data_IF_075453858760
#
_entry.id   IF_075453858760
#
_cell.length_a   1.000
_cell.length_b   1.000
_cell.length_c   1.000
_cell.angle_alpha   90.00
_cell.angle_beta   90.00
_cell.angle_gamma   90.00
#
_symmetry.space_group_name_H-M   'P 1'
#
loop_
_entity.id
_entity.type
_entity.pdbx_description
1 polymer ?
#
# COMPACT_ATOMS: atom_id res chain seq x y z
N UNK A 1 6.18 6.88 -30.84
CA UNK A 1 6.01 5.13 -29.84
C UNK A 1 5.19 5.88 -28.61
N UNK A 2 3.73 4.70 -28.58
CA UNK A 2 2.38 5.13 -28.18
C UNK A 2 2.60 4.64 -26.40
N UNK A 3 1.98 5.28 -25.71
CA UNK A 3 2.16 5.40 -24.55
C UNK A 3 0.99 4.14 -24.24
N UNK A 4 0.71 3.34 -23.62
CA UNK A 4 -0.53 2.19 -23.23
C UNK A 4 -1.44 2.60 -22.88
N UNK A 5 -2.39 2.75 -23.67
CA UNK A 5 -3.85 3.76 -23.64
C UNK A 5 -4.33 3.54 -22.24
N UNK A 6 -3.72 2.65 -21.41
CA UNK A 6 -4.03 1.69 -20.27
C UNK A 6 -2.94 2.15 -19.31
N UNK A 7 -2.98 3.18 -18.37
CA UNK A 7 -2.17 3.32 -17.16
C UNK A 7 -1.70 2.06 -16.48
N UNK A 8 -0.59 1.44 -16.44
CA UNK A 8 -0.53 0.18 -15.65
C UNK A 8 -0.95 0.61 -14.22
N UNK A 9 -1.08 -0.66 -13.89
CA UNK A 9 -1.78 -0.21 -12.30
C UNK A 9 -0.46 -0.54 -11.09
N UNK A 10 -0.57 0.44 -10.47
CA UNK A 10 0.90 0.76 -9.90
C UNK A 10 0.77 -0.36 -8.47
N UNK A 11 -0.68 -1.10 -8.07
CA UNK A 11 -0.66 -1.64 -6.58
C UNK A 11 -1.96 -2.48 -7.39
N UNK A 12 -1.79 -3.78 -6.92
CA UNK A 12 -2.83 -5.02 -7.33
C UNK A 12 -4.67 -3.99 -6.25
N UNK A 13 -5.56 -4.88 -6.70
CA UNK A 13 -6.79 -4.53 -5.62
C UNK A 13 -6.29 -5.43 -4.35
N UNK A 14 -5.60 -6.29 -4.07
CA UNK A 14 -5.37 -7.39 -3.18
C UNK A 14 -4.47 -6.14 -2.06
N UNK A 15 -3.69 -5.94 -2.63
CA UNK A 15 -2.48 -5.04 -1.75
C UNK A 15 -2.95 -3.63 -1.51
N UNK A 16 -4.14 -2.87 -2.26
CA UNK A 16 -5.17 -1.79 -1.67
C UNK A 16 -5.72 -2.33 -0.72
N UNK A 17 -6.73 -3.12 -0.57
CA UNK A 17 -7.77 -4.04 0.33
C UNK A 17 -6.44 -4.03 1.80
N UNK A 18 -5.06 -4.51 1.48
CA UNK A 18 -4.53 -5.08 2.63
C UNK A 18 -4.16 -3.32 3.43
N UNK A 19 -4.00 -2.32 2.75
CA UNK A 19 -3.78 -1.15 2.99
C UNK A 19 -4.99 -0.26 3.46
N UNK A 20 -5.93 -0.36 3.05
CA UNK A 20 -7.17 0.09 3.59
C UNK A 20 -7.48 0.22 5.22
N UNK A 21 -6.87 -0.84 5.84
CA UNK A 21 -6.89 -0.83 7.39
C UNK A 21 -5.80 0.52 8.03
N UNK A 22 -4.95 0.69 7.45
CA UNK A 22 -4.23 1.61 8.01
C UNK A 22 -4.48 3.00 7.50
N UNK A 23 -5.10 3.30 6.44
CA UNK A 23 -5.70 4.15 6.10
C UNK A 23 -7.04 4.65 6.84
N UNK A 24 -7.86 3.37 7.35
CA UNK A 24 -9.03 3.59 8.51
C UNK A 24 -7.93 3.92 9.93
N UNK A 25 -6.96 3.02 10.08
CA UNK A 25 -6.62 3.66 11.54
C UNK A 25 -6.05 5.05 11.58
N UNK A 26 -5.31 5.53 10.30
CA UNK A 26 -4.98 6.95 10.45
C UNK A 26 -6.38 7.64 10.70
N UNK A 27 -6.87 7.35 9.76
CA UNK A 27 -8.54 8.26 10.04
C UNK A 27 -8.91 8.19 11.37
N UNK A 28 -9.32 7.05 12.13
CA UNK A 28 -9.52 6.53 13.06
C UNK A 28 -8.46 7.30 14.34
N UNK A 29 -7.62 7.32 14.57
CA UNK A 29 -6.13 7.55 15.37
C UNK A 29 -6.38 9.39 15.31
N UNK A 30 -6.70 10.04 14.32
CA UNK A 30 -6.71 11.66 14.27
C UNK A 30 -7.95 12.38 14.96
N UNK A 31 -9.10 11.12 15.56
CA UNK A 31 -9.84 11.87 15.86
C UNK A 31 -10.33 11.01 17.26
N UNK A 32 -9.71 9.96 17.70
CA UNK A 32 -9.62 9.79 18.65
C UNK A 32 -8.54 10.21 19.65
N UNK A 33 -8.63 10.96 21.03
CA UNK A 33 -8.07 11.56 21.75
C UNK A 33 -7.70 10.32 22.79
N UNK A 34 -6.15 10.24 22.45
CA UNK A 34 -5.29 8.82 22.93
C UNK A 34 -6.35 8.10 24.28
N UNK A 35 -7.03 8.50 24.76
CA UNK A 35 -7.19 7.87 26.12
C UNK A 35 -8.60 6.58 25.58
N UNK A 36 -8.98 6.27 24.17
CA UNK A 36 -10.00 5.16 23.94
C UNK A 36 -9.21 4.06 22.51
N UNK A 37 -7.64 4.29 22.82
CA UNK A 37 -6.84 3.28 22.03
C UNK A 37 -6.55 2.10 22.35
N UNK A 38 -7.30 0.64 21.96
CA UNK A 38 -7.39 0.20 22.71
C UNK A 38 -6.41 -1.10 21.54
N UNK A 39 -5.29 -1.36 22.50
CA UNK A 39 -3.98 -1.76 22.00
C UNK A 39 -3.84 -3.63 21.37
N UNK A 40 -5.32 -4.10 21.45
CA UNK A 40 -6.16 -4.99 20.56
C UNK A 40 -6.50 -4.80 19.70
N UNK A 41 -6.83 -3.68 19.24
CA UNK A 41 -7.03 -3.19 17.69
C UNK A 41 -5.87 -2.90 17.09
N UNK A 42 -4.51 -2.52 17.69
CA UNK A 42 -3.30 -2.48 17.05
C UNK A 42 -2.24 -3.55 17.04
N UNK A 43 -2.65 -4.47 18.01
CA UNK A 43 -1.55 -5.43 17.81
C UNK A 43 -1.78 -6.28 16.43
N UNK A 44 -2.39 -6.68 15.93
CA UNK A 44 -2.48 -7.38 14.51
C UNK A 44 -2.46 -6.51 13.22
N UNK A 45 -2.18 -5.44 13.42
CA UNK A 45 -1.94 -4.28 12.38
C UNK A 45 -0.04 -4.34 12.47
N UNK A 46 0.13 -3.85 13.84
CA UNK A 46 1.52 -4.01 13.97
C UNK A 46 2.35 -5.43 13.53
N UNK A 47 2.06 -6.43 14.39
CA UNK A 47 2.65 -7.89 14.00
C UNK A 47 2.38 -9.07 13.26
N UNK A 48 1.21 -8.55 12.44
CA UNK A 48 0.86 -9.52 11.48
C UNK A 48 0.77 -8.83 10.33
N UNK A 49 0.34 -8.09 9.94
CA UNK A 49 -0.59 -7.22 8.88
C UNK A 49 0.71 -6.51 7.94
N UNK A 50 1.37 -5.83 9.11
CA UNK A 50 2.46 -4.62 8.82
C UNK A 50 3.19 -5.20 7.80
N UNK A 51 4.07 -6.49 8.33
CA UNK A 51 5.23 -7.09 7.58
C UNK A 51 4.55 -7.64 6.24
N UNK A 52 3.43 -8.09 6.42
CA UNK A 52 2.83 -8.59 4.75
C UNK A 52 2.66 -7.42 4.09
N UNK A 53 1.46 -6.55 4.58
CA UNK A 53 1.42 -5.20 3.47
C UNK A 53 2.41 -4.57 3.24
N UNK A 54 3.72 -4.47 3.65
CA UNK A 54 4.78 -3.39 3.44
C UNK A 54 5.68 -4.55 2.67
N UNK A 55 5.43 -5.67 2.51
CA UNK A 55 6.28 -6.74 1.54
C UNK A 55 5.49 -6.42 0.25
N UNK A 56 4.44 -7.00 0.28
CA UNK A 56 3.70 -6.86 -0.74
C UNK A 56 3.75 -5.48 -1.70
N UNK A 57 3.39 -4.39 -1.19
CA UNK A 57 3.59 -2.76 -1.38
C UNK A 57 4.79 -2.66 -1.89
N UNK A 58 5.66 -3.18 -1.36
CA UNK A 58 7.34 -2.66 -1.68
C UNK A 58 7.46 -3.44 -3.18
N UNK A 59 7.17 -4.52 -3.20
CA UNK A 59 7.37 -5.83 -4.54
C UNK A 59 6.82 -5.33 -5.72
N UNK A 60 5.47 -4.52 -5.63
CA UNK A 60 4.97 -4.26 -5.92
C UNK A 60 5.05 -2.61 -6.85
N UNK A 61 5.46 -1.76 -5.95
CA UNK A 61 6.38 -0.84 -6.44
C UNK A 61 7.34 -0.64 -6.82
N UNK A 62 8.55 -1.65 -6.92
CA UNK A 62 9.46 -2.54 -7.25
C UNK A 62 9.61 -2.47 -8.72
N UNK A 63 8.25 -3.67 -9.12
CA UNK A 63 7.92 -4.30 -10.16
C UNK A 63 7.32 -2.89 -11.16
N UNK A 64 6.84 -1.97 -10.85
CA UNK A 64 6.25 -0.87 -11.37
C UNK A 64 7.39 0.75 -11.68
N UNK A 65 8.59 0.55 -10.78
CA UNK A 65 9.46 1.25 -10.92
C UNK A 65 10.66 0.30 -12.13
N UNK A 66 10.93 -1.03 -12.35
CA UNK A 66 10.98 -1.76 -13.41
C UNK A 66 10.19 -1.09 -14.65
N UNK A 67 9.12 -1.69 -14.43
CA UNK A 67 7.94 -1.07 -15.67
C UNK A 67 8.20 -0.12 -16.38
N UNK A 68 8.33 1.08 -15.44
CA UNK A 68 8.62 2.62 -16.04
C UNK A 68 9.72 2.66 -16.25
N UNK A 69 10.86 2.17 -16.04
CA UNK A 69 12.51 2.34 -16.41
C UNK A 69 12.93 1.60 -18.36
N UNK A 70 11.82 0.23 -17.86
CA UNK A 70 11.63 -0.84 -19.60
C UNK A 70 10.95 0.60 -20.75
N UNK A 71 10.16 1.17 -19.85
CA UNK A 71 9.55 1.92 -21.18
C UNK A 71 10.50 3.10 -21.43
N UNK A 72 11.08 4.24 -20.46
CA UNK A 72 11.93 5.19 -20.71
C UNK A 72 13.18 4.75 -21.48
N UNK A 73 13.48 3.16 -21.33
CA UNK A 73 15.20 2.63 -22.55
C UNK A 73 14.14 2.53 -23.32
N UNK A 74 12.97 2.64 -23.87
CA UNK A 74 12.40 1.61 -25.29
C UNK A 74 12.16 3.41 -26.13
N UNK A 75 12.68 4.55 -25.53
CA UNK A 75 12.97 5.50 -26.63
C UNK A 75 14.23 5.80 -26.79
#
# INVERSE_FOLDING_TARGET
MSIPQTRPAVLSEATVAQLDSYLAFRHRFRNLYLFDLEASLLEPLLRSELPVAWAATRAELDAFCDTLAAMAGQC
#
